data_IF_911063119565
#
_entry.id   IF_911063119565
#
_cell.length_a   1.000
_cell.length_b   1.000
_cell.length_c   1.000
_cell.angle_alpha   90.00
_cell.angle_beta   90.00
_cell.angle_gamma   90.00
#
_symmetry.space_group_name_H-M   'P 1'
#
loop_
_entity.id
_entity.type
_entity.pdbx_description
1 polymer ?
#
# COMPACT_ATOMS: atom_id res chain seq x y z
N UNK A 1 -65.60 -44.06 -18.23
CA UNK A 1 -64.10 -43.28 -17.98
C UNK A 1 -63.38 -42.09 -18.77
N UNK A 2 -63.63 -40.66 -17.85
CA UNK A 2 -63.18 -39.87 -17.76
C UNK A 2 -61.68 -39.30 -17.36
N UNK A 3 -60.77 -39.27 -18.75
CA UNK A 3 -59.53 -39.36 -18.28
C UNK A 3 -58.83 -37.98 -18.32
N UNK A 4 -58.41 -37.55 -16.77
CA UNK A 4 -58.41 -36.58 -16.49
C UNK A 4 -56.63 -35.98 -17.03
N UNK A 5 -56.50 -35.09 -17.85
CA UNK A 5 -55.42 -34.46 -18.31
C UNK A 5 -54.17 -33.86 -17.15
N UNK A 6 -53.06 -33.64 -16.98
CA UNK A 6 -52.74 -33.33 -15.79
C UNK A 6 -52.28 -31.48 -16.85
N UNK A 7 -52.36 -30.73 -15.92
CA UNK A 7 -52.09 -29.26 -15.90
C UNK A 7 -50.52 -28.83 -16.06
N UNK A 8 -50.01 -28.03 -17.64
CA UNK A 8 -48.79 -28.11 -17.23
C UNK A 8 -48.55 -26.81 -16.36
N UNK A 9 -47.31 -27.06 -15.78
CA UNK A 9 -47.14 -25.73 -14.83
C UNK A 9 -46.50 -24.58 -15.18
N UNK A 10 -47.04 -23.28 -15.22
CA UNK A 10 -46.66 -22.34 -15.93
C UNK A 10 -45.57 -21.86 -15.58
N UNK A 11 -44.38 -21.01 -16.52
CA UNK A 11 -42.90 -21.02 -16.34
C UNK A 11 -43.02 -19.68 -14.95
N UNK A 12 -42.13 -20.03 -13.99
CA UNK A 12 -42.05 -19.30 -13.31
C UNK A 12 -41.34 -18.04 -13.14
N UNK A 13 -41.47 -16.91 -13.48
CA UNK A 13 -41.27 -15.82 -13.99
C UNK A 13 -39.79 -15.38 -13.27
N UNK A 14 -38.56 -15.02 -13.44
CA UNK A 14 -37.22 -14.62 -13.14
C UNK A 14 -37.68 -13.37 -12.40
N UNK A 15 -37.01 -13.02 -10.90
CA UNK A 15 -37.01 -11.50 -10.35
C UNK A 15 -36.40 -10.09 -11.30
N UNK A 16 -36.97 -9.15 -11.02
CA UNK A 16 -36.33 -8.33 -11.55
C UNK A 16 -34.59 -8.28 -11.18
N UNK A 17 -33.94 -8.41 -11.80
CA UNK A 17 -32.48 -8.10 -11.35
C UNK A 17 -32.16 -6.57 -10.78
N UNK A 18 -32.23 -6.57 -9.54
CA UNK A 18 -32.11 -4.63 -8.99
C UNK A 18 -30.36 -4.54 -9.92
N UNK A 19 -30.39 -3.41 -10.31
CA UNK A 19 -29.06 -2.67 -10.88
C UNK A 19 -27.92 -2.69 -9.84
N UNK A 20 -27.43 -3.67 -10.69
CA UNK A 20 -25.82 -3.60 -9.18
C UNK A 20 -25.03 -2.55 -9.88
N UNK A 21 -24.84 -1.88 -8.01
CA UNK A 21 -24.23 -0.59 -8.13
C UNK A 21 -22.72 -0.69 -8.99
N UNK A 22 -22.17 0.16 -9.59
CA UNK A 22 -21.08 0.13 -10.35
C UNK A 22 -20.21 0.20 -8.99
N UNK A 23 -18.99 -0.62 -9.30
CA UNK A 23 -17.79 -0.30 -8.36
C UNK A 23 -17.11 0.94 -8.12
N UNK A 24 -17.00 1.09 -6.70
CA UNK A 24 -16.51 3.05 -6.72
C UNK A 24 -15.17 3.00 -7.46
N UNK A 25 -15.23 3.82 -7.54
CA UNK A 25 -13.87 4.39 -8.99
C UNK A 25 -12.82 4.04 -8.02
N UNK A 26 -11.81 3.33 -8.98
CA UNK A 26 -10.38 3.24 -8.72
C UNK A 26 -10.09 4.29 -7.48
N UNK A 27 -9.18 3.94 -6.57
CA UNK A 27 -8.38 5.27 -5.52
C UNK A 27 -7.88 5.67 -6.71
N UNK A 28 -8.22 7.03 -6.17
CA UNK A 28 -6.38 7.77 -6.88
C UNK A 28 -5.10 7.44 -6.37
N UNK A 29 -4.06 6.85 -7.33
CA UNK A 29 -2.73 6.44 -6.78
C UNK A 29 -2.14 7.93 -6.27
N UNK A 30 -2.15 7.33 -4.93
CA UNK A 30 -1.34 8.71 -4.21
C UNK A 30 0.16 8.38 -4.99
N UNK A 31 0.95 9.70 -5.02
CA UNK A 31 2.53 10.27 -5.23
C UNK A 31 3.11 9.48 -4.05
N UNK A 32 3.49 9.65 -4.07
CA UNK A 32 5.20 9.28 -2.70
C UNK A 32 5.02 10.36 -1.54
N UNK A 33 5.54 11.46 -2.68
CA UNK A 33 5.51 12.47 -1.59
C UNK A 33 3.83 12.86 -1.11
N UNK A 34 3.00 12.87 -1.44
CA UNK A 34 1.41 13.07 -0.88
C UNK A 34 1.09 11.97 0.39
N UNK A 35 1.87 10.83 0.42
CA UNK A 35 1.91 9.44 1.54
C UNK A 35 3.08 9.76 2.31
N UNK A 36 3.95 10.76 2.32
CA UNK A 36 5.13 11.29 3.29
C UNK A 36 4.27 11.99 3.93
N UNK A 37 3.80 13.46 2.91
CA UNK A 37 3.25 14.14 4.00
C UNK A 37 1.91 14.02 5.20
N UNK A 38 1.33 12.87 4.97
CA UNK A 38 0.27 12.15 5.23
C UNK A 38 0.55 11.43 6.53
N UNK A 39 1.84 10.92 6.42
CA UNK A 39 2.66 10.59 7.34
C UNK A 39 3.01 11.78 8.67
N UNK A 40 3.37 12.85 8.05
CA UNK A 40 4.13 13.79 8.63
C UNK A 40 2.84 14.80 9.37
N UNK A 41 1.58 14.56 9.09
CA UNK A 41 0.53 15.22 9.13
C UNK A 41 0.43 14.44 10.15
N UNK A 42 0.23 13.18 10.69
CA UNK A 42 -0.13 11.88 12.09
C UNK A 42 0.85 12.45 12.85
N UNK A 43 2.01 12.49 12.15
CA UNK A 43 3.42 12.54 13.21
C UNK A 43 3.09 14.13 13.88
N UNK A 44 2.61 14.82 13.29
CA UNK A 44 2.63 16.28 14.08
C UNK A 44 1.21 16.40 15.07
N UNK A 45 0.53 15.91 14.72
CA UNK A 45 -0.80 15.10 15.29
C UNK A 45 -1.16 14.22 16.62
N UNK A 46 -0.03 13.79 16.45
CA UNK A 46 0.28 12.51 17.74
C UNK A 46 0.57 13.30 19.24
N UNK A 47 -0.91 13.05 19.76
CA UNK A 47 -0.85 13.45 21.21
C UNK A 47 -1.16 12.15 21.68
N UNK A 48 -0.68 12.21 23.35
CA UNK A 48 -0.98 11.10 24.55
C UNK A 48 -2.23 10.53 24.33
N UNK A 49 -3.16 11.00 23.69
CA UNK A 49 -5.33 10.58 23.25
C UNK A 49 -5.06 9.50 22.66
N UNK A 50 -4.13 9.62 21.73
CA UNK A 50 -4.02 8.47 20.10
C UNK A 50 -3.44 7.51 20.47
N UNK A 51 -3.23 7.08 21.38
CA UNK A 51 -2.25 6.09 21.92
C UNK A 51 -3.24 4.64 21.35
N UNK A 52 -2.14 4.09 20.43
CA UNK A 52 -2.18 2.38 19.73
C UNK A 52 -2.48 2.76 18.34
N UNK A 53 -3.49 3.29 17.80
CA UNK A 53 -3.32 3.28 16.21
C UNK A 53 -2.25 3.86 15.53
N UNK A 54 -2.46 5.12 15.73
CA UNK A 54 -1.50 6.46 15.14
C UNK A 54 0.25 5.93 14.77
N UNK A 55 0.57 4.80 15.27
CA UNK A 55 2.09 4.79 14.93
C UNK A 55 2.11 3.77 13.74
N UNK A 56 1.03 2.84 14.10
CA UNK A 56 1.07 1.92 12.96
C UNK A 56 -0.06 2.75 11.68
N UNK A 57 -0.64 3.29 11.79
CA UNK A 57 -0.98 4.64 10.45
C UNK A 57 -0.09 4.81 9.95
N UNK A 58 1.22 5.60 10.90
CA UNK A 58 2.51 6.33 10.00
C UNK A 58 3.12 5.19 9.68
N UNK A 59 3.19 4.03 9.89
CA UNK A 59 3.86 3.02 9.66
C UNK A 59 3.51 2.63 8.13
N UNK A 60 2.42 2.33 8.10
CA UNK A 60 1.86 2.09 6.89
C UNK A 60 1.76 2.80 5.47
N UNK A 61 1.76 4.24 6.15
CA UNK A 61 1.82 5.56 5.12
C UNK A 61 3.44 5.54 4.49
N UNK A 62 4.15 5.32 5.46
CA UNK A 62 5.90 5.81 4.98
C UNK A 62 5.94 4.17 4.33
N UNK A 63 5.72 2.94 4.49
CA UNK A 63 5.84 1.58 3.77
C UNK A 63 4.89 2.20 1.93
N UNK A 64 4.12 2.65 1.84
CA UNK A 64 3.17 2.77 1.07
C UNK A 64 4.21 3.92 0.56
N UNK A 65 4.62 4.94 1.06
CA UNK A 65 5.75 6.21 -0.02
C UNK A 65 6.74 5.45 -0.96
N UNK A 66 7.37 4.01 0.16
CA UNK A 66 8.26 3.53 -0.45
C UNK A 66 8.12 2.41 -1.33
N UNK A 67 6.99 1.73 -0.96
CA UNK A 67 6.61 0.96 -2.59
C UNK A 67 6.11 1.54 -3.58
N UNK A 68 5.70 3.23 -3.79
CA UNK A 68 5.08 3.61 -4.30
C UNK A 68 5.95 4.15 -5.08
N UNK A 69 7.42 5.13 -4.81
CA UNK A 69 8.72 5.62 -4.97
C UNK A 69 9.33 4.25 -5.92
N UNK A 70 9.60 2.88 -5.60
CA UNK A 70 10.22 2.06 -6.15
C UNK A 70 9.27 1.81 -7.40
N UNK A 71 8.11 1.38 -7.95
CA UNK A 71 6.94 1.05 -8.33
C UNK A 71 7.58 2.08 -9.43
N UNK A 72 7.46 3.20 -9.02
CA UNK A 72 7.23 4.43 -10.07
C UNK A 72 9.07 4.71 -10.81
N UNK A 73 9.81 4.40 -9.74
CA UNK A 73 10.98 4.17 -10.75
C UNK A 73 11.15 2.96 -11.94
N UNK A 74 10.64 1.86 -11.22
CA UNK A 74 10.46 0.85 -12.23
C UNK A 74 9.77 0.98 -13.43
N UNK A 75 8.73 1.75 -13.08
CA UNK A 75 7.76 2.17 -14.65
C UNK A 75 8.54 3.52 -15.50
N UNK A 76 9.54 4.01 -15.44
CA UNK A 76 10.15 4.45 -16.07
C UNK A 76 11.58 4.01 -17.01
N UNK A 77 12.24 3.13 -15.72
CA UNK A 77 13.40 2.25 -16.36
C UNK A 77 13.10 0.63 -16.46
N UNK A 78 11.96 0.12 -16.12
CA UNK A 78 11.77 -1.48 -16.82
C UNK A 78 10.48 -1.90 -16.40
N UNK A 79 9.22 -1.19 -16.94
CA UNK A 79 7.95 -1.54 -16.58
C UNK A 79 7.46 -2.55 -16.70
N UNK A 80 8.31 -3.70 -16.65
CA UNK A 80 8.31 -5.09 -16.60
C UNK A 80 8.07 -5.43 -15.14
N UNK A 81 8.78 -4.52 -14.16
CA UNK A 81 9.45 -5.01 -12.79
C UNK A 81 8.27 -4.12 -12.11
N UNK A 82 8.15 -3.25 -12.43
CA UNK A 82 6.64 -2.22 -11.92
C UNK A 82 5.29 -3.09 -11.50
N UNK A 83 5.55 -4.22 -12.27
CA UNK A 83 4.60 -5.40 -12.09
C UNK A 83 4.61 -6.01 -11.31
N UNK A 84 5.79 -7.01 -10.71
CA UNK A 84 6.32 -7.63 -9.61
C UNK A 84 6.14 -7.09 -8.26
N UNK A 85 6.14 -8.31 -7.35
CA UNK A 85 5.88 -7.56 -6.37
C UNK A 85 7.04 -6.64 -5.21
N UNK A 86 6.73 -5.61 -4.66
CA UNK A 86 8.12 -4.97 -4.03
C UNK A 86 9.33 -5.81 -3.72
N UNK A 87 9.42 -6.81 -3.17
CA UNK A 87 10.17 -7.42 -2.46
C UNK A 87 11.24 -7.95 -3.85
N UNK A 88 10.39 -8.65 -5.07
CA UNK A 88 11.38 -9.03 -6.24
C UNK A 88 11.69 -7.16 -6.94
N UNK A 89 10.78 -6.25 -6.79
CA UNK A 89 11.56 -5.09 -7.42
C UNK A 89 12.53 -4.60 -6.69
N UNK A 90 12.69 -5.10 -5.25
CA UNK A 90 14.16 -4.32 -4.21
C UNK A 90 15.18 -5.20 -4.50
N UNK A 91 14.96 -6.41 -5.23
CA UNK A 91 16.41 -7.51 -5.12
C UNK A 91 16.97 -6.86 -6.67
N UNK A 92 15.82 -6.29 -7.34
CA UNK A 92 16.56 -6.13 -8.45
C UNK A 92 17.24 -4.80 -8.66
N UNK A 93 17.04 -3.97 -7.77
CA UNK A 93 17.23 -2.12 -7.40
C UNK A 93 18.73 -1.90 -6.83
N UNK A 94 19.32 -3.22 -6.58
CA UNK A 94 21.31 -3.31 -6.37
C UNK A 94 21.99 -3.12 -7.50
N UNK A 95 21.39 -3.75 -8.82
CA UNK A 95 22.03 -3.77 -9.99
C UNK A 95 21.26 -2.42 -10.88
N UNK A 96 20.47 -1.57 -10.43
CA UNK A 96 20.35 -0.31 -10.92
C UNK A 96 20.63 1.03 -10.62
N UNK A 97 20.58 1.21 -9.47
CA UNK A 97 20.67 1.89 -8.02
C UNK A 97 21.82 1.95 -7.37
N UNK A 98 22.55 3.00 -6.94
CA UNK A 98 23.62 2.52 -5.90
C UNK A 98 23.34 1.91 -4.65
N UNK A 99 24.27 1.36 -4.13
CA UNK A 99 24.33 0.24 -3.07
C UNK A 99 23.66 0.52 -1.94
N UNK A 100 24.02 1.61 -1.51
CA UNK A 100 23.41 2.81 -0.57
C UNK A 100 21.98 2.91 -0.45
N UNK A 101 21.27 3.30 -1.77
CA UNK A 101 19.78 3.40 -2.01
C UNK A 101 18.99 2.13 -1.56
N UNK A 102 19.35 1.32 -2.48
CA UNK A 102 19.34 -0.34 -2.70
C UNK A 102 19.33 -1.39 -1.12
N UNK A 103 20.25 -0.61 -0.41
CA UNK A 103 20.45 -0.94 1.42
C UNK A 103 19.37 -0.41 1.59
N UNK A 104 19.14 0.86 1.87
CA UNK A 104 18.80 1.98 3.11
C UNK A 104 17.04 1.50 2.60
N UNK A 105 16.68 0.77 1.07
CA UNK A 105 15.19 0.68 0.82
C UNK A 105 15.10 -0.37 1.22
N UNK A 106 15.91 -1.44 1.47
CA UNK A 106 15.61 -2.77 1.65
C UNK A 106 15.25 -2.50 4.01
N UNK A 107 16.13 -1.82 4.54
CA UNK A 107 16.39 -2.09 5.52
C UNK A 107 15.17 -1.25 6.61
N UNK A 108 14.38 -0.02 5.67
CA UNK A 108 13.40 0.45 6.10
C UNK A 108 12.25 -0.54 5.93
N UNK A 109 11.99 -0.75 4.40
CA UNK A 109 10.94 -1.59 4.19
C UNK A 109 10.65 -2.96 5.66
N UNK A 110 11.80 -3.42 5.78
CA UNK A 110 11.79 -4.10 6.70
C UNK A 110 10.82 -4.01 8.01
N UNK A 111 11.98 -2.76 8.19
CA UNK A 111 12.03 -2.61 9.74
C UNK A 111 9.52 -1.69 9.68
N UNK A 112 9.32 -1.21 8.58
CA UNK A 112 7.76 -0.47 8.51
C UNK A 112 7.27 -1.73 9.16
N UNK A 113 7.79 -2.92 7.41
CA UNK A 113 6.76 -3.55 7.48
C UNK A 113 6.73 -4.91 9.34
N UNK A 114 7.61 -4.42 10.05
CA UNK A 114 7.58 -5.68 11.36
C UNK A 114 6.38 -4.48 12.15
N UNK A 115 6.88 -2.84 12.00
CA UNK A 115 5.57 -2.11 12.59
C UNK A 115 4.45 -1.76 11.70
N UNK A 116 3.96 -2.64 10.88
CA UNK A 116 2.68 -2.06 10.21
C UNK A 116 1.97 -4.26 11.06
N UNK A 117 2.70 -5.02 11.44
CA UNK A 117 2.06 -5.98 11.96
C UNK A 117 2.82 -6.67 13.59
N UNK A 118 3.08 -5.69 14.09
CA UNK A 118 3.07 -5.90 15.34
C UNK A 118 1.60 -6.43 16.10
N UNK A 119 1.84 -7.65 17.19
CA UNK A 119 0.72 -8.30 17.74
C UNK A 119 1.20 -7.47 19.05
N UNK A 120 -0.53 -7.66 19.78
CA UNK A 120 -0.68 -6.52 20.90
C UNK A 120 0.45 -7.19 22.36
N UNK A 121 1.48 -8.15 22.08
CA UNK A 121 2.52 -8.62 22.92
C UNK A 121 3.80 -7.60 22.74
N UNK A 122 3.57 -6.92 21.41
CA UNK A 122 4.79 -6.44 20.89
C UNK A 122 4.77 -4.87 20.98
N UNK A 123 5.95 -3.95 21.49
CA UNK A 123 5.78 -2.67 21.43
C UNK A 123 5.55 -2.06 20.22
N UNK A 124 4.74 -1.15 20.39
CA UNK A 124 4.59 -0.34 19.27
C UNK A 124 6.04 0.73 18.97
N UNK A 125 6.17 0.73 17.77
CA UNK A 125 7.25 1.77 17.58
C UNK A 125 7.06 3.21 17.71
N UNK A 126 8.11 3.40 18.76
CA UNK A 126 8.08 5.21 19.65
C UNK A 126 8.29 6.16 18.49
N UNK A 127 8.13 7.27 18.45
CA UNK A 127 8.02 8.44 17.35
C UNK A 127 9.23 8.68 16.82
N UNK A 128 10.51 8.13 18.06
CA UNK A 128 11.80 8.61 17.18
C UNK A 128 12.23 7.45 15.94
N UNK A 129 11.66 6.33 16.34
CA UNK A 129 11.57 5.16 15.29
C UNK A 129 11.05 5.41 13.69
N UNK A 130 9.82 6.37 14.15
CA UNK A 130 9.10 6.65 12.99
C UNK A 130 9.65 7.86 12.14
N UNK A 131 9.98 8.74 12.95
CA UNK A 131 10.81 9.77 12.78
C UNK A 131 12.14 9.71 11.68
N UNK A 132 12.50 8.67 12.29
CA UNK A 132 13.98 7.88 11.52
C UNK A 132 13.36 7.38 10.24
N UNK A 133 12.94 6.66 10.37
CA UNK A 133 12.48 5.84 9.02
C UNK A 133 11.24 6.97 7.95
N UNK A 134 10.52 7.88 9.04
CA UNK A 134 10.09 8.88 7.90
C UNK A 134 11.79 9.82 7.14
N UNK A 135 12.34 10.07 7.43
CA UNK A 135 13.90 10.54 6.76
C UNK A 135 14.16 9.58 5.76
N UNK A 136 14.48 8.42 6.33
CA UNK A 136 15.08 7.38 5.11
C UNK A 136 14.19 6.84 3.97
N UNK A 137 13.16 7.17 4.65
CA UNK A 137 11.79 7.08 3.21
C UNK A 137 12.25 8.61 2.46
N UNK A 138 12.36 9.93 2.70
CA UNK A 138 12.37 10.60 1.89
C UNK A 138 13.83 10.80 1.31
N UNK A 139 14.59 10.36 1.84
CA UNK A 139 16.20 10.09 0.96
C UNK A 139 15.74 9.10 -0.21
N UNK A 140 15.10 8.01 0.39
CA UNK A 140 14.94 7.11 -0.81
C UNK A 140 14.49 7.70 -1.84
N UNK A 141 13.28 8.26 -1.82
CA UNK A 141 12.16 9.09 -2.35
C UNK A 141 13.25 9.81 -3.48
N UNK A 142 13.90 10.72 -2.41
CA UNK A 142 14.59 11.51 -3.57
C UNK A 142 15.99 10.84 -4.08
N UNK A 143 16.84 10.26 -4.23
CA UNK A 143 17.30 9.19 -4.98
C UNK A 143 17.05 8.80 -6.26
N UNK A 144 16.07 8.11 -5.28
CA UNK A 144 15.11 7.33 -6.76
C UNK A 144 14.56 8.45 -7.87
N UNK A 145 14.05 9.48 -7.65
CA UNK A 145 13.39 10.38 -8.12
C UNK A 145 14.66 11.19 -9.21
N UNK A 146 15.36 11.38 -8.63
CA UNK A 146 16.93 11.91 -9.26
C UNK A 146 17.37 11.23 -10.61
N UNK A 147 17.26 9.86 -10.45
CA UNK A 147 17.46 8.69 -11.10
C UNK A 147 16.43 8.82 -12.48
N UNK A 148 15.59 9.17 -11.99
CA UNK A 148 13.99 8.98 -13.09
C UNK A 148 14.31 10.05 -14.41
N UNK A 149 15.05 10.88 -13.58
CA UNK A 149 15.24 12.26 -14.96
C UNK A 149 16.72 12.44 -15.96
#
# INVERSE_FOLDING_TARGET
MTTIRPATPAPSARPPRLPVPLPPPPPSVSTPEELLAGADRLLGTATASTTGVWPRAVALLLRHALEEALRRYWQTRKPQLARCPPHAQALCLESYADPDTARRWSATWAGLSRACHYHGYELAPTQGELLAWRDDVDRVIGALTLRTR
#
